data_IF_139462327168
#
_entry.id   IF_139462327168
#
_cell.length_a   1.000
_cell.length_b   1.000
_cell.length_c   1.000
_cell.angle_alpha   90.00
_cell.angle_beta   90.00
_cell.angle_gamma   90.00
#
_symmetry.space_group_name_H-M   'P 1'
#
loop_
_entity.id
_entity.type
_entity.pdbx_description
1 polymer ?
#
# COMPACT_ATOMS: atom_id res chain seq x y z
N UNK A 1 -3.83 -2.79 17.62
CA UNK A 1 -2.29 -3.68 17.91
C UNK A 1 -2.79 -4.08 19.12
N UNK A 2 -2.37 -5.43 19.56
CA UNK A 2 -1.94 -5.60 20.99
C UNK A 2 -0.48 -5.46 21.08
N UNK A 3 0.09 -4.43 21.50
CA UNK A 3 0.85 -5.00 21.70
C UNK A 3 1.14 -3.60 23.07
N UNK A 4 1.51 -4.22 24.53
CA UNK A 4 1.64 -3.62 25.90
C UNK A 4 2.98 -3.27 25.92
N UNK A 5 3.09 -2.31 26.95
CA UNK A 5 4.47 -2.29 27.66
C UNK A 5 5.10 -3.44 28.24
N UNK A 6 3.87 -4.12 29.06
CA UNK A 6 3.81 -5.42 29.95
C UNK A 6 3.81 -6.88 28.79
N UNK A 7 3.61 -6.99 27.41
CA UNK A 7 4.32 -8.43 26.50
C UNK A 7 5.60 -7.99 26.01
N UNK A 8 5.94 -7.20 25.74
CA UNK A 8 7.19 -6.37 25.46
C UNK A 8 7.09 -5.77 23.73
N UNK A 9 7.78 -5.26 22.87
CA UNK A 9 7.92 -4.50 21.97
C UNK A 9 7.32 -5.47 20.85
N UNK A 10 7.57 -6.55 20.41
CA UNK A 10 7.50 -7.81 19.72
C UNK A 10 6.15 -7.83 19.20
N UNK A 11 5.41 -8.13 20.78
CA UNK A 11 3.85 -8.85 20.24
C UNK A 11 2.90 -7.82 20.02
N UNK A 12 3.15 -6.68 18.88
CA UNK A 12 2.37 -5.11 18.83
C UNK A 12 2.33 -5.73 17.06
N UNK A 13 3.28 -6.45 17.24
CA UNK A 13 3.09 -6.49 15.30
C UNK A 13 2.52 -8.01 14.61
N UNK A 14 2.85 -8.70 15.41
CA UNK A 14 2.01 -10.11 15.18
C UNK A 14 0.83 -10.64 16.06
N UNK A 15 -0.06 -11.11 15.30
CA UNK A 15 -1.27 -11.88 15.64
C UNK A 15 -1.08 -12.77 16.99
N UNK A 16 -1.87 -13.16 17.81
CA UNK A 16 -2.04 -13.88 18.94
C UNK A 16 -1.40 -15.12 18.40
N UNK A 17 -1.87 -15.69 16.85
CA UNK A 17 -0.93 -16.78 16.29
C UNK A 17 0.29 -17.08 15.73
N UNK A 18 0.84 -15.24 16.11
CA UNK A 18 2.66 -15.39 15.14
C UNK A 18 2.25 -15.02 14.12
N UNK A 19 1.09 -14.56 13.64
CA UNK A 19 1.15 -13.92 11.91
C UNK A 19 1.16 -12.49 11.62
N UNK A 20 2.48 -12.35 10.73
CA UNK A 20 2.56 -11.08 10.26
C UNK A 20 2.07 -10.36 9.47
N UNK A 21 0.69 -9.72 9.68
CA UNK A 21 -0.33 -9.03 8.70
C UNK A 21 0.30 -8.12 7.63
N UNK A 22 1.68 -7.42 8.07
CA UNK A 22 2.21 -7.26 6.57
C UNK A 22 2.32 -7.89 5.72
N UNK A 23 2.45 -9.30 5.97
CA UNK A 23 3.03 -10.09 4.69
C UNK A 23 1.53 -11.02 4.90
N UNK A 24 0.38 -10.69 5.32
CA UNK A 24 -0.37 -11.62 5.48
C UNK A 24 -1.63 -11.56 4.32
N UNK A 25 -1.12 -10.52 3.20
CA UNK A 25 -2.29 -10.55 2.07
C UNK A 25 -1.70 -11.46 0.55
N UNK A 26 -2.52 -11.80 -0.33
CA UNK A 26 -2.21 -13.14 -0.98
C UNK A 26 -1.19 -12.20 -2.32
N UNK A 27 -0.14 -13.02 -2.46
CA UNK A 27 0.86 -12.60 -3.28
C UNK A 27 0.28 -12.52 -4.74
N UNK A 28 -0.17 -11.00 -5.17
CA UNK A 28 -0.75 -10.87 -6.65
C UNK A 28 0.40 -10.72 -7.55
N UNK A 29 1.61 -9.90 -7.27
CA UNK A 29 2.67 -9.74 -7.72
C UNK A 29 3.25 -10.85 -8.41
N UNK A 30 3.34 -12.13 -7.97
CA UNK A 30 3.69 -13.67 -8.91
C UNK A 30 2.96 -13.63 -9.86
N UNK A 31 1.45 -13.56 -9.16
CA UNK A 31 0.45 -14.25 -10.56
C UNK A 31 0.22 -13.22 -11.79
N UNK A 32 0.44 -12.02 -11.26
CA UNK A 32 1.20 -10.60 -12.29
C UNK A 32 2.21 -10.89 -13.53
N UNK A 33 3.17 -11.47 -12.71
CA UNK A 33 4.44 -11.43 -13.47
C UNK A 33 4.57 -12.75 -14.31
N UNK A 34 4.15 -13.88 -13.49
CA UNK A 34 4.29 -14.77 -14.13
C UNK A 34 3.30 -14.83 -15.65
N UNK A 35 2.08 -14.66 -15.50
CA UNK A 35 1.04 -13.96 -16.92
C UNK A 35 1.81 -13.27 -17.42
N UNK A 36 2.49 -12.08 -17.24
CA UNK A 36 3.48 -11.29 -18.15
C UNK A 36 4.40 -11.68 -19.20
N UNK A 37 4.98 -12.80 -18.31
CA UNK A 37 6.24 -13.38 -18.11
C UNK A 37 5.79 -14.74 -19.63
N UNK A 38 4.63 -15.12 -19.45
CA UNK A 38 3.88 -15.88 -20.53
C UNK A 38 3.30 -15.58 -21.71
N UNK A 39 3.07 -14.31 -21.65
CA UNK A 39 2.25 -13.13 -22.82
C UNK A 39 0.60 -13.25 -22.26
N UNK A 40 0.24 -13.55 -21.11
CA UNK A 40 -1.47 -14.11 -20.84
C UNK A 40 -2.26 -12.32 -20.53
N UNK A 41 -1.46 -11.53 -20.48
CA UNK A 41 -1.82 -9.85 -20.00
C UNK A 41 -1.89 -9.13 -21.50
N UNK A 42 -3.07 -8.85 -21.65
CA UNK A 42 -4.35 -8.51 -21.27
C UNK A 42 -5.41 -9.88 -21.18
N UNK A 43 -5.36 -11.04 -21.97
CA UNK A 43 -5.67 -11.74 -22.82
C UNK A 43 -6.51 -12.44 -21.51
N UNK A 44 -6.23 -12.97 -20.68
CA UNK A 44 -6.58 -14.18 -19.61
C UNK A 44 -6.21 -13.17 -18.01
N UNK A 45 -5.03 -12.59 -17.84
CA UNK A 45 -5.11 -11.44 -16.95
C UNK A 45 -5.64 -9.95 -17.71
N UNK A 46 -6.17 -9.08 -17.39
CA UNK A 46 -6.78 -8.16 -17.27
C UNK A 46 -5.49 -7.06 -16.93
N UNK A 47 -5.19 -6.11 -17.48
CA UNK A 47 -4.45 -4.90 -16.68
C UNK A 47 -4.83 -4.34 -15.62
N UNK A 48 -5.85 -5.15 -14.84
CA UNK A 48 -6.34 -4.68 -13.73
C UNK A 48 -7.30 -5.73 -13.09
N UNK A 49 -6.86 -6.06 -11.62
CA UNK A 49 -7.86 -7.44 -10.84
C UNK A 49 -7.55 -8.23 -11.17
N UNK A 50 -6.87 -8.49 -10.24
CA UNK A 50 -6.09 -9.82 -10.25
C UNK A 50 -6.61 -10.45 -9.41
N UNK A 51 -7.39 -12.08 -9.87
CA UNK A 51 -8.33 -12.87 -8.79
C UNK A 51 -7.07 -13.35 -8.02
N UNK A 52 -7.93 -13.60 -6.43
CA UNK A 52 -7.49 -13.93 -5.52
C UNK A 52 -6.85 -15.05 -5.72
N UNK A 53 -5.30 -16.06 -5.54
CA UNK A 53 -5.12 -17.34 -5.91
C UNK A 53 -6.22 -18.27 -5.04
N UNK A 54 -6.59 -19.43 -5.24
CA UNK A 54 -7.44 -20.43 -4.95
C UNK A 54 -6.37 -20.82 -3.25
N UNK A 55 -5.39 -21.16 -3.87
CA UNK A 55 -4.49 -21.31 -2.30
C UNK A 55 -4.66 -20.68 -1.52
N UNK A 56 -5.16 -19.42 -1.46
CA UNK A 56 -5.07 -18.15 -0.61
C UNK A 56 -6.37 -18.68 0.46
N UNK A 57 -7.55 -19.24 0.01
CA UNK A 57 -8.78 -19.12 0.18
C UNK A 57 -8.89 -20.75 0.68
N UNK A 58 -8.24 -21.74 0.44
CA UNK A 58 -8.29 -22.90 1.41
C UNK A 58 -8.35 -22.78 2.89
N UNK A 59 -8.88 -23.99 3.24
CA UNK A 59 -9.55 -23.71 4.50
C UNK A 59 -8.06 -24.16 5.49
N UNK A 60 -6.79 -24.73 5.18
CA UNK A 60 -5.89 -24.84 5.66
C UNK A 60 -4.85 -23.57 5.12
N UNK A 61 -5.27 -22.55 4.48
CA UNK A 61 -4.48 -21.28 4.61
C UNK A 61 -4.43 -20.91 5.65
N UNK A 62 -3.22 -19.94 6.16
CA UNK A 62 -2.67 -19.27 6.87
C UNK A 62 -2.89 -18.12 6.86
N UNK A 63 -4.22 -17.70 6.47
CA UNK A 63 -4.81 -15.78 6.41
C UNK A 63 -5.38 -15.70 8.16
N UNK A 64 -4.83 -14.70 8.33
CA UNK A 64 -5.26 -14.05 9.98
C UNK A 64 -6.58 -13.53 9.55
N UNK A 65 -7.71 -13.53 10.72
CA UNK A 65 -8.90 -13.17 10.61
C UNK A 65 -9.01 -11.67 10.58
N UNK A 66 -8.49 -10.90 10.82
CA UNK A 66 -7.73 -9.88 10.20
C UNK A 66 -7.77 -9.19 8.99
N UNK A 67 -6.75 -10.23 8.73
CA UNK A 67 -6.49 -10.01 6.94
C UNK A 67 -7.86 -10.29 6.11
N UNK A 68 -8.53 -11.44 6.39
CA UNK A 68 -9.59 -11.20 6.13
C UNK A 68 -10.73 -10.68 5.89
N UNK A 69 -10.80 -10.02 7.17
CA UNK A 69 -11.79 -8.74 7.39
C UNK A 69 -11.63 -7.50 6.76
N UNK A 70 -10.29 -7.33 6.15
CA UNK A 70 -9.77 -5.75 5.62
C UNK A 70 -9.91 -6.38 4.27
N UNK A 71 -9.97 -7.63 3.40
CA UNK A 71 -10.39 -7.56 2.14
C UNK A 71 -11.69 -7.78 1.89
N UNK A 72 -12.23 -8.16 2.79
CA UNK A 72 -13.68 -8.51 2.57
C UNK A 72 -14.22 -6.87 2.87
N UNK A 73 -13.66 -6.13 3.12
CA UNK A 73 -13.69 -4.72 3.58
C UNK A 73 -13.68 -3.72 2.11
N UNK A 74 -12.63 -4.01 1.64
CA UNK A 74 -11.88 -3.58 0.44
C UNK A 74 -13.08 -4.21 -0.61
N UNK A 75 -13.27 -5.21 -0.74
CA UNK A 75 -14.23 -5.80 -2.04
C UNK A 75 -15.72 -5.07 -2.25
N UNK A 76 -15.67 -4.75 -0.66
CA UNK A 76 -17.70 -4.24 -0.40
C UNK A 76 -17.17 -2.74 -0.56
N UNK A 77 -16.12 -2.11 -0.01
CA UNK A 77 -16.34 -0.35 -0.23
C UNK A 77 -15.50 -0.01 -1.45
N UNK A 78 -15.85 0.16 -2.32
CA UNK A 78 -14.96 1.47 -3.49
C UNK A 78 -13.92 1.92 -2.52
N UNK A 79 -12.85 1.88 -1.97
CA UNK A 79 -11.82 2.80 -1.20
C UNK A 79 -11.15 3.67 -3.17
N UNK A 80 -10.40 4.54 -2.90
CA UNK A 80 -10.15 5.26 -3.81
C UNK A 80 -8.46 5.62 -3.12
N UNK A 81 -8.57 5.72 -2.27
CA UNK A 81 -7.10 5.64 -1.57
C UNK A 81 -7.13 4.83 0.31
N UNK A 82 -5.78 4.52 0.19
CA UNK A 82 -5.76 3.50 1.85
C UNK A 82 -4.25 4.24 2.01
N UNK A 83 -4.27 4.19 3.33
CA UNK A 83 -3.14 3.96 3.83
C UNK A 83 -2.42 3.22 5.17
N UNK A 84 -1.28 2.10 4.97
CA UNK A 84 -0.95 0.99 6.44
C UNK A 84 -0.24 2.35 7.18
N UNK A 85 -0.15 2.72 8.36
CA UNK A 85 0.37 3.41 9.45
C UNK A 85 1.53 2.54 9.81
N UNK A 86 2.59 2.56 10.37
CA UNK A 86 3.74 1.81 10.39
C UNK A 86 4.70 2.84 11.25
N UNK A 87 5.72 2.30 12.53
CA UNK A 87 6.58 2.83 12.94
C UNK A 87 7.88 1.89 12.95
N UNK A 88 8.86 2.53 12.83
CA UNK A 88 10.52 2.66 13.52
C UNK A 88 11.22 2.96 11.80
N UNK A 89 10.86 4.17 11.07
CA UNK A 89 11.59 5.05 10.52
C UNK A 89 10.74 6.16 9.87
N UNK A 90 11.35 7.03 9.10
CA UNK A 90 10.72 8.73 9.01
C UNK A 90 10.73 8.32 7.42
N UNK A 91 9.56 7.71 6.95
CA UNK A 91 10.10 7.38 5.46
C UNK A 91 8.20 7.13 4.85
N UNK A 92 8.03 7.42 3.66
CA UNK A 92 6.54 7.14 2.98
C UNK A 92 7.39 6.10 1.81
N UNK A 93 6.98 4.92 1.98
CA UNK A 93 6.77 3.71 1.01
C UNK A 93 5.73 3.09 0.06
N UNK A 94 5.89 3.01 -0.77
CA UNK A 94 4.45 2.94 -2.32
C UNK A 94 5.16 1.99 -3.27
N UNK A 95 4.42 1.28 -3.35
CA UNK A 95 4.17 0.25 -4.11
C UNK A 95 5.52 0.28 -5.92
N UNK A 96 5.80 -1.14 -6.11
CA UNK A 96 5.83 -2.57 -5.38
C UNK A 96 6.35 -2.70 -3.99
N UNK A 97 6.21 -3.39 -3.39
CA UNK A 97 6.60 -3.74 -2.27
C UNK A 97 7.42 -4.84 -2.72
N UNK A 98 7.38 -5.70 -3.65
CA UNK A 98 8.41 -6.68 -3.25
C UNK A 98 9.05 -7.18 -4.89
N UNK A 99 10.25 -7.44 -4.60
CA UNK A 99 11.23 -7.50 -6.23
C UNK A 99 11.02 -8.45 -7.09
N UNK A 100 10.93 -7.84 -8.34
CA UNK A 100 10.52 -8.79 -9.49
C UNK A 100 11.34 -9.81 -9.65
N UNK A 101 12.59 -9.95 -9.31
CA UNK A 101 13.54 -10.74 -9.16
C UNK A 101 14.07 -11.43 -7.73
N UNK A 102 13.87 -12.70 -8.22
CA UNK A 102 13.40 -13.52 -6.86
C UNK A 102 14.49 -13.59 -5.74
N UNK A 103 15.58 -13.77 -6.29
CA UNK A 103 16.99 -13.60 -5.39
C UNK A 103 17.01 -12.38 -4.74
N UNK A 104 16.91 -11.11 -5.41
CA UNK A 104 17.26 -9.88 -4.70
C UNK A 104 16.13 -9.40 -3.18
N UNK A 105 17.02 -8.94 -2.37
CA UNK A 105 16.36 -8.16 -0.94
C UNK A 105 16.02 -7.26 -1.56
N UNK A 106 16.47 -6.29 -2.47
CA UNK A 106 16.27 -5.02 -3.16
C UNK A 106 16.51 -4.30 -4.68
N UNK A 107 15.23 -4.18 -5.18
CA UNK A 107 15.70 -3.71 -6.46
C UNK A 107 13.68 -2.55 -6.58
N UNK A 108 14.58 -1.79 -7.25
CA UNK A 108 13.57 -0.32 -7.80
C UNK A 108 12.21 -1.44 -8.63
N UNK A 109 11.19 -1.39 -8.11
CA UNK A 109 10.04 -2.48 -8.53
C UNK A 109 8.78 -1.23 -8.79
N UNK A 110 8.94 -0.52 -9.89
CA UNK A 110 8.15 0.41 -10.02
C UNK A 110 6.02 -0.45 -10.49
N UNK A 111 5.46 0.65 -10.37
CA UNK A 111 4.03 0.42 -10.38
C UNK A 111 4.13 0.75 -12.32
N UNK A 112 2.79 0.14 -12.64
CA UNK A 112 2.29 1.54 -14.40
C UNK A 112 2.23 3.12 -13.57
N UNK A 113 1.58 3.23 -12.72
CA UNK A 113 1.20 4.28 -11.95
C UNK A 113 2.32 4.99 -11.31
N UNK A 114 3.47 4.64 -11.19
CA UNK A 114 4.41 5.03 -10.22
C UNK A 114 4.85 6.69 -9.92
N UNK A 115 4.59 7.36 -10.96
CA UNK A 115 4.60 9.03 -11.22
C UNK A 115 3.06 9.25 -9.87
N UNK A 116 2.35 9.32 -10.03
CA UNK A 116 0.83 8.98 -9.14
C UNK A 116 1.32 8.72 -8.01
N UNK A 117 2.03 7.11 -7.52
CA UNK A 117 2.38 6.77 -6.08
C UNK A 117 3.36 7.77 -5.68
N UNK A 118 4.43 8.33 -6.40
CA UNK A 118 5.52 9.23 -5.90
C UNK A 118 4.85 10.52 -5.23
N UNK A 119 3.99 11.15 -6.29
CA UNK A 119 3.63 12.46 -6.10
C UNK A 119 2.86 12.00 -4.58
N UNK A 120 2.33 10.93 -4.29
CA UNK A 120 0.85 10.57 -3.41
C UNK A 120 1.80 10.88 -1.91
N UNK A 121 3.25 9.94 -2.23
CA UNK A 121 4.32 9.47 -1.16
C UNK A 121 4.66 10.98 -0.64
N UNK A 122 5.10 12.44 -1.71
CA UNK A 122 5.41 13.38 -1.71
C UNK A 122 4.80 14.27 -0.80
N UNK A 123 3.36 14.24 -1.21
CA UNK A 123 2.52 15.00 -0.72
C UNK A 123 2.10 14.76 0.98
N UNK A 124 2.29 13.57 1.52
CA UNK A 124 2.62 13.31 2.60
C UNK A 124 3.79 13.49 3.50
N UNK A 125 4.81 13.41 2.87
CA UNK A 125 6.50 13.72 3.67
C UNK A 125 6.60 14.82 3.00
N UNK A 126 6.12 15.92 2.44
CA UNK A 126 6.66 16.98 2.67
C UNK A 126 5.40 17.98 3.33
N UNK A 127 4.90 17.42 3.96
CA UNK A 127 3.77 18.05 5.15
C UNK A 127 3.88 17.43 6.36
N UNK A 128 4.73 16.51 6.61
CA UNK A 128 5.07 15.73 7.71
C UNK A 128 5.67 16.85 8.54
N UNK A 129 5.36 17.22 9.85
CA UNK A 129 6.48 18.15 10.38
C UNK A 129 8.04 17.52 11.01
N UNK A 130 8.31 16.53 10.97
CA UNK A 130 9.16 15.83 11.11
C UNK A 130 9.88 15.62 9.82
N UNK A 131 9.23 14.87 8.90
CA UNK A 131 9.82 14.44 7.95
C UNK A 131 10.22 15.73 6.97
N UNK A 132 9.33 17.30 6.91
CA UNK A 132 9.93 18.31 6.13
C UNK A 132 10.92 19.18 6.94
N UNK A 133 11.61 18.94 7.83
CA UNK A 133 12.50 19.43 9.02
C UNK A 133 14.16 19.36 8.21
N UNK A 134 13.98 20.29 7.67
CA UNK A 134 15.93 20.24 7.01
C UNK A 134 16.74 19.47 8.30
N UNK A 135 16.91 20.02 9.21
CA UNK A 135 17.48 19.45 10.05
C UNK A 135 16.86 18.53 11.46
N UNK A 136 16.08 17.81 10.70
CA UNK A 136 15.92 16.67 11.64
C UNK A 136 16.67 15.51 12.38
N UNK A 137 16.31 15.12 13.35
CA UNK A 137 16.74 13.69 13.96
C UNK A 137 17.26 12.69 13.03
N UNK A 138 18.11 12.04 12.48
CA UNK A 138 17.96 11.07 11.94
C UNK A 138 17.91 9.45 12.86
N UNK A 139 17.06 8.94 12.02
CA UNK A 139 16.51 7.43 12.53
C UNK A 139 17.90 6.63 12.89
N UNK A 140 18.51 6.94 12.16
CA UNK A 140 20.03 6.01 11.76
C UNK A 140 20.82 6.50 10.60
N UNK A 141 22.06 6.24 10.34
CA UNK A 141 22.80 6.66 9.63
C UNK A 141 22.72 6.61 8.06
N UNK A 142 21.61 5.40 7.71
CA UNK A 142 21.33 5.49 6.33
C UNK A 142 19.62 6.22 5.85
N UNK A 143 20.01 6.96 7.18
CA UNK A 143 18.25 7.59 6.73
C UNK A 143 17.36 8.06 5.48
N UNK A 144 16.21 8.28 5.30
CA UNK A 144 15.75 8.34 4.08
C UNK A 144 15.39 10.12 4.04
N UNK A 145 16.11 11.11 4.49
CA UNK A 145 16.42 12.07 4.67
C UNK A 145 17.07 13.05 3.41
N UNK A 146 17.67 12.38 3.06
CA UNK A 146 18.59 12.39 1.76
C UNK A 146 17.94 12.30 0.50
N UNK A 147 16.85 11.61 0.63
CA UNK A 147 15.98 10.80 -0.98
C UNK A 147 14.46 11.64 -0.77
N UNK A 148 14.04 12.29 0.36
CA UNK A 148 13.15 13.06 0.41
C UNK A 148 12.34 12.72 1.39
N UNK A 149 12.75 11.58 2.10
CA UNK A 149 11.54 10.86 3.13
C UNK A 149 10.37 9.75 1.60
N UNK A 150 10.75 9.36 1.31
CA UNK A 150 9.86 8.50 0.34
C UNK A 150 10.73 7.46 -0.57
N UNK A 151 10.25 6.25 -0.75
CA UNK A 151 11.03 5.29 -1.42
C UNK A 151 10.15 4.33 -2.12
N UNK A 152 10.55 3.36 -3.17
CA UNK A 152 9.86 2.15 -3.94
C UNK A 152 9.95 1.18 -2.96
N UNK A 153 8.97 0.87 -2.37
CA UNK A 153 8.93 -0.40 -0.90
C UNK A 153 10.10 -1.39 -1.43
N UNK A 154 10.47 -2.02 -2.98
CA UNK A 154 11.21 -3.06 -2.52
C UNK A 154 12.42 -2.75 -3.06
N UNK A 155 12.59 -0.84 -3.11
CA UNK A 155 13.83 -0.47 -3.53
C UNK A 155 14.15 -0.33 -2.46
N UNK A 156 13.97 -0.94 -0.80
CA UNK A 156 14.04 -0.72 0.28
C UNK A 156 14.20 -2.01 1.32
N UNK A 157 13.22 -2.88 1.35
CA UNK A 157 13.36 -3.96 1.22
C UNK A 157 11.82 -5.45 0.46
N UNK A 158 11.90 -6.31 0.18
CA UNK A 158 11.50 -6.76 -0.37
C UNK A 158 10.21 -7.75 0.69
N UNK A 159 8.89 -7.43 0.62
CA UNK A 159 7.91 -7.95 0.79
C UNK A 159 6.63 -8.70 0.01
N UNK A 160 6.82 -9.49 0.17
CA UNK A 160 6.04 -10.31 -0.37
C UNK A 160 4.51 -10.67 0.34
N UNK A 161 3.38 -10.43 -0.02
CA UNK A 161 1.75 -10.59 0.69
C UNK A 161 1.40 -8.82 1.18
N UNK A 162 2.22 -7.77 1.03
CA UNK A 162 1.78 -6.61 1.47
C UNK A 162 0.75 -6.05 1.16
N UNK A 163 -0.12 -5.42 1.84
CA UNK A 163 -1.13 -4.69 1.30
C UNK A 163 -1.70 -3.57 0.53
N UNK A 164 -0.27 -2.91 0.32
CA UNK A 164 -0.17 -1.81 -0.72
C UNK A 164 -0.26 -2.86 -1.93
N UNK A 165 0.40 -3.66 -2.32
CA UNK A 165 0.37 -4.03 -3.50
C UNK A 165 -0.70 -5.03 -3.68
N UNK A 166 -1.43 -5.72 -2.75
CA UNK A 166 -2.73 -6.31 -3.19
C UNK A 166 -3.78 -5.42 -3.04
N UNK A 167 -3.43 -4.50 -2.73
CA UNK A 167 -4.75 -2.81 -3.14
C UNK A 167 -4.95 -2.42 -4.15
N UNK A 168 -3.42 -2.68 -4.98
CA UNK A 168 -3.34 -1.98 -6.08
C UNK A 168 -3.82 -2.75 -7.03
N UNK A 169 -2.90 -3.90 -7.10
CA UNK A 169 -3.73 -5.39 -7.76
C UNK A 169 -4.90 -5.86 -8.19
N UNK A 170 -5.85 -5.94 -6.53
CA UNK A 170 -6.84 -6.44 -6.49
C UNK A 170 -8.54 -5.87 -6.56
N UNK A 171 -8.07 -4.22 -6.48
CA UNK A 171 -8.92 -3.29 -6.07
C UNK A 171 -8.73 -1.77 -6.93
N UNK A 172 -8.90 -0.94 -7.10
CA UNK A 172 -9.07 -0.12 -7.70
C UNK A 172 -8.11 1.30 -6.57
N UNK A 173 -8.25 0.82 -5.41
CA UNK A 173 -7.79 1.35 -4.07
C UNK A 173 -5.88 1.59 -4.43
N UNK A 174 -5.21 3.08 -4.41
CA UNK A 174 -4.06 3.15 -4.15
C UNK A 174 -3.29 3.50 -2.89
N UNK A 175 -2.94 2.75 -2.58
CA UNK A 175 -2.33 2.70 -0.79
C UNK A 175 -0.63 2.46 -0.76
N UNK A 176 -0.46 3.83 0.08
CA UNK A 176 0.73 3.99 0.42
C UNK A 176 0.87 3.50 2.34
N UNK A 177 2.23 3.02 2.00
CA UNK A 177 2.88 2.90 4.24
C UNK A 177 3.22 3.96 4.17
N UNK A 178 3.45 4.67 5.40
CA UNK A 178 3.84 5.79 6.13
C UNK A 178 4.46 4.85 7.19
N UNK A 179 5.57 5.34 8.07
CA UNK A 179 6.12 4.84 8.73
C UNK A 179 6.43 6.28 9.41
N UNK A 180 5.53 6.60 10.76
CA UNK A 180 5.41 7.38 11.00
C UNK A 180 6.10 7.96 12.01
N UNK A 181 6.98 7.25 12.55
CA UNK A 181 8.34 7.67 13.53
C UNK A 181 9.42 6.75 13.38
N UNK A 182 10.55 7.43 14.04
CA UNK A 182 12.03 6.62 13.96
C UNK A 182 11.27 5.63 15.31
N UNK A 183 10.81 5.86 15.96
CA UNK A 183 10.44 4.47 17.31
C UNK A 183 9.65 3.90 16.98
N UNK A 184 9.44 2.65 16.55
CA UNK A 184 8.82 1.79 16.40
C UNK A 184 6.85 1.16 16.84
N UNK A 185 7.41 1.66 18.27
CA UNK A 185 6.74 2.05 19.28
C UNK A 185 6.93 3.13 20.40
N UNK A 186 6.23 4.17 20.10
CA UNK A 186 6.63 5.24 21.09
C UNK A 186 6.20 4.92 22.35
N UNK A 187 6.56 5.85 23.12
CA UNK A 187 6.32 5.67 24.42
C UNK A 187 4.74 6.82 24.58
N UNK A 188 4.02 6.13 25.66
CA UNK A 188 2.42 6.95 25.17
C UNK A 188 2.59 8.57 25.40
N UNK A 189 3.41 9.13 26.69
CA UNK A 189 4.06 10.18 26.18
C UNK A 189 4.70 11.16 25.34
N UNK A 190 4.89 10.55 24.15
CA UNK A 190 5.19 11.05 22.59
C UNK A 190 4.50 10.72 21.86
N UNK A 191 2.92 10.02 22.00
CA UNK A 191 1.97 9.84 21.07
C UNK A 191 1.13 11.74 20.78
N UNK A 192 1.38 12.07 21.52
CA UNK A 192 0.52 13.54 21.44
C UNK A 192 1.50 14.74 20.38
N UNK A 193 3.02 14.55 20.31
CA UNK A 193 3.32 15.05 19.46
C UNK A 193 3.86 13.81 17.52
N UNK A 194 3.88 12.87 18.38
CA UNK A 194 3.57 12.50 16.74
C UNK A 194 2.51 12.37 16.20
N UNK A 195 1.18 12.85 16.94
CA UNK A 195 0.00 13.09 16.04
C UNK A 195 -0.10 14.39 15.75
N UNK A 196 0.69 15.34 15.95
CA UNK A 196 1.07 17.09 15.81
C UNK A 196 1.82 17.02 14.46
N UNK A 197 2.42 16.02 14.10
CA UNK A 197 3.74 15.52 13.54
C UNK A 197 3.40 15.14 12.08
N UNK A 198 2.28 14.36 12.38
CA UNK A 198 1.49 13.39 11.23
C UNK A 198 -0.06 14.55 10.98
N UNK A 199 -1.03 14.88 11.41
CA UNK A 199 -2.17 15.16 11.23
C UNK A 199 -2.28 16.07 10.06
N UNK A 200 -1.14 17.14 10.36
CA UNK A 200 -1.56 17.64 8.37
C UNK A 200 -1.38 17.32 7.20
N UNK A 201 -0.33 16.07 7.27
CA UNK A 201 0.21 15.12 6.00
C UNK A 201 -0.93 14.57 6.04
N UNK A 202 -1.74 13.77 7.17
CA UNK A 202 -2.51 12.46 6.53
C UNK A 202 -4.11 13.47 6.26
N UNK A 203 -4.30 14.57 6.52
CA UNK A 203 -5.26 15.42 6.45
C UNK A 203 -5.37 15.48 4.59
N UNK A 204 -4.50 16.34 4.32
CA UNK A 204 -3.57 16.65 3.10
C UNK A 204 -3.43 15.31 1.90
N UNK A 205 -3.00 14.16 2.56
CA UNK A 205 -2.92 13.01 1.90
C UNK A 205 -4.48 12.28 1.58
N UNK A 206 -5.40 12.26 2.10
CA UNK A 206 -7.00 12.21 2.24
C UNK A 206 -7.52 13.31 1.08
N UNK A 207 -6.95 14.68 1.09
CA UNK A 207 -7.62 15.17 0.19
C UNK A 207 -7.22 15.09 -1.62
N UNK A 208 -6.18 13.82 -1.61
CA UNK A 208 -5.58 13.64 -3.23
C UNK A 208 -6.86 13.17 -3.74
N UNK A 209 -7.66 12.53 -2.96
CA UNK A 209 -9.28 11.88 -3.65
C UNK A 209 -9.95 12.93 -4.70
N UNK A 210 -9.89 13.97 -4.80
CA UNK A 210 -10.46 15.03 -5.00
C UNK A 210 -9.62 15.74 -6.44
N UNK A 211 -8.50 14.52 -6.72
CA UNK A 211 -7.96 15.23 -7.52
C UNK A 211 -7.22 14.18 -8.63
N UNK A 212 -8.07 14.59 -9.49
CA UNK A 212 -8.01 13.89 -10.91
C UNK A 212 -9.12 13.88 -11.85
N UNK A 213 -10.13 12.82 -12.52
CA UNK A 213 -11.11 12.60 -13.31
C UNK A 213 -12.22 11.89 -12.69
N UNK A 214 -13.31 12.12 -12.40
CA UNK A 214 -13.86 11.07 -11.68
C UNK A 214 -15.65 11.49 -12.61
N UNK A 215 -16.13 10.42 -12.48
CA UNK A 215 -17.46 10.44 -12.97
C UNK A 215 -18.12 9.14 -13.31
N UNK A 216 -19.23 9.56 -13.92
CA UNK A 216 -20.18 7.64 -14.11
C UNK A 216 -20.02 7.08 -15.14
N UNK A 217 -20.34 5.93 -15.59
CA UNK A 217 -20.40 5.03 -16.97
C UNK A 217 -21.05 4.91 -17.07
N UNK A 218 -22.47 5.53 -18.16
CA UNK A 218 -23.94 4.64 -18.04
C UNK A 218 -24.25 4.57 -19.82
N UNK A 219 -24.95 3.50 -19.47
CA UNK A 219 -25.91 3.51 -20.68
C UNK A 219 -26.32 4.62 -21.65
N UNK A 220 -26.17 4.67 -22.75
CA UNK A 220 -26.78 5.84 -23.20
C UNK A 220 -27.82 5.92 -23.59
N UNK A 221 -28.78 5.20 -23.76
CA UNK A 221 -30.24 4.89 -23.73
C UNK A 221 -31.18 4.89 -22.25
N UNK A 222 -30.81 3.62 -21.78
CA UNK A 222 -31.51 3.90 -19.99
C UNK A 222 -30.97 5.09 -18.93
N UNK A 223 -30.19 5.49 -19.17
CA UNK A 223 -28.88 6.41 -18.72
C UNK A 223 -28.47 5.72 -17.28
N UNK A 224 -28.81 4.33 -16.90
CA UNK A 224 -28.47 3.63 -15.92
C UNK A 224 -26.50 2.99 -16.09
N UNK A 225 -26.22 3.28 -15.43
CA UNK A 225 -24.68 3.07 -14.54
C UNK A 225 -24.24 1.17 -15.12
N UNK A 226 -23.57 1.32 -15.59
CA UNK A 226 -22.84 0.50 -16.07
C UNK A 226 -21.72 -0.16 -15.19
N UNK A 227 -21.92 -1.70 -14.83
CA UNK A 227 -20.70 -2.11 -13.38
C UNK A 227 -20.00 -2.92 -14.54
N UNK A 228 -18.47 -2.80 -14.20
CA UNK A 228 -17.70 -3.44 -14.59
C UNK A 228 -16.89 -3.05 -16.20
N UNK A 229 -17.34 -1.48 -16.27
CA UNK A 229 -16.83 -1.12 -16.79
C UNK A 229 -15.30 -1.27 -17.09
N UNK A 230 -14.39 -1.43 -17.83
CA UNK A 230 -13.30 -0.68 -17.76
C UNK A 230 -12.90 0.25 -18.21
N UNK A 231 -11.85 1.47 -17.17
CA UNK A 231 -11.59 3.04 -17.89
C UNK A 231 -10.08 2.78 -17.59
N UNK A 232 -9.43 2.73 -19.12
CA UNK A 232 -8.33 2.83 -19.88
C UNK A 232 -7.64 4.22 -19.68
N UNK A 233 -6.36 4.75 -19.49
CA UNK A 233 -5.72 5.68 -19.39
C UNK A 233 -4.84 5.28 -20.48
N UNK A 234 -4.40 5.80 -21.82
CA UNK A 234 -3.34 5.48 -22.99
C UNK A 234 -2.06 5.54 -22.53
N UNK A 235 -1.35 4.55 -22.71
CA UNK A 235 0.45 4.25 -22.07
C UNK A 235 0.27 3.70 -20.65
N UNK A 236 -0.85 3.75 -19.93
CA UNK A 236 -0.65 2.96 -18.61
C UNK A 236 -1.44 1.47 -18.57
N UNK A 237 -0.70 0.43 -18.49
CA UNK A 237 -0.86 -0.85 -18.52
C UNK A 237 -1.81 -0.79 -16.88
N UNK A 238 -2.52 -0.20 -16.25
CA UNK A 238 -3.26 -0.73 -15.14
C UNK A 238 -5.03 0.13 -15.46
N UNK A 239 -6.02 -0.77 -15.96
CA UNK A 239 -6.86 -0.08 -15.94
C UNK A 239 -8.37 0.20 -14.33
N UNK A 240 -9.08 1.01 -14.75
CA UNK A 240 -10.00 0.70 -13.57
C UNK A 240 -11.23 0.10 -13.73
N UNK A 241 -11.86 0.05 -12.75
CA UNK A 241 -13.54 -0.63 -12.63
C UNK A 241 -14.60 0.10 -12.36
N UNK A 242 -15.55 -0.29 -12.98
CA UNK A 242 -16.61 0.91 -12.25
C UNK A 242 -17.54 -0.39 -11.57
#
# INVERSE_FOLDING_TARGET
>A
RQGSELSGWAMGRWTYEGIDLNHNFADLNTALWDAEDNDLVPHQFPNHYIPIPEYYTLANATVAPETRAVIDWMQRVPFVLSANLHGGELVVTYPFDMTRTYWKAQELTPTPDDEVFRWLATVYATSNLAMATEERRLCHYDDFARVGNIINGANWHTVPGSMNDFSYLHTNCFEITVELSCDKFPHASELPDEWENNREALLLYMEQVHRGIKGVVRDRETEKGIANAIISVDGINHDIRT
#
